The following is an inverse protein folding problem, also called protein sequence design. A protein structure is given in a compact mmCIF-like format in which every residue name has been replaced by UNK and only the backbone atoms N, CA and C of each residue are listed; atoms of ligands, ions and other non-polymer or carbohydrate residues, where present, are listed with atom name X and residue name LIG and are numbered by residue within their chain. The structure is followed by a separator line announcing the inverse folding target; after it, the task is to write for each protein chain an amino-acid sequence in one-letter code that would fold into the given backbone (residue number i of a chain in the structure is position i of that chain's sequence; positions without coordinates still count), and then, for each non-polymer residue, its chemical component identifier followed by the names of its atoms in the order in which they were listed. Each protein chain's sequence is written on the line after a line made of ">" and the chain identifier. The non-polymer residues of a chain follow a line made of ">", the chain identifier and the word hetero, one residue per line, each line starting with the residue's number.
data_IF_272626081270
#
_entry.id   IF_272626081270
#
_cell.length_a   1.000
_cell.length_b   1.000
_cell.length_c   1.000
_cell.angle_alpha   90.00
_cell.angle_beta   90.00
_cell.angle_gamma   90.00
#
_symmetry.space_group_name_H-M   'P 1'
#
loop_
_entity.id
_entity.type
_entity.pdbx_description
1 polymer ?
#
# COMPACT_ATOMS: atom_id res chain seq x y z
N UNK A 1 20.65 -27.34 13.46
CA UNK A 1 20.80 -26.37 12.62
C UNK A 1 21.31 -24.96 13.10
N UNK A 2 22.49 -24.53 12.60
CA UNK A 2 23.33 -23.29 13.33
C UNK A 2 22.51 -22.28 13.42
N UNK A 3 22.76 -21.04 13.80
CA UNK A 3 21.63 -20.12 13.54
C UNK A 3 22.17 -19.22 12.83
N UNK A 4 23.09 -19.36 12.21
CA UNK A 4 23.63 -18.79 10.61
C UNK A 4 22.70 -19.65 9.50
N UNK A 5 22.12 -20.90 9.86
CA UNK A 5 21.31 -21.63 8.75
C UNK A 5 20.20 -21.03 8.84
N UNK A 6 19.76 -20.71 9.94
CA UNK A 6 18.66 -20.11 9.75
C UNK A 6 18.15 -18.90 9.54
N UNK A 7 19.07 -17.70 9.72
CA UNK A 7 19.23 -16.62 9.32
C UNK A 7 18.98 -16.41 7.63
N UNK A 8 19.97 -17.44 7.05
CA UNK A 8 20.30 -17.84 5.21
C UNK A 8 18.99 -18.05 4.96
N UNK A 9 18.25 -18.82 5.64
CA UNK A 9 17.00 -19.65 5.09
C UNK A 9 15.99 -18.53 5.47
N UNK A 10 15.43 -17.36 6.23
CA UNK A 10 14.90 -16.93 6.53
C UNK A 10 15.41 -15.76 5.70
N UNK A 11 16.20 -15.03 5.31
CA UNK A 11 17.24 -14.23 4.06
C UNK A 11 16.29 -14.68 2.57
N UNK A 12 16.35 -15.72 2.22
CA UNK A 12 16.02 -16.82 1.26
C UNK A 12 14.99 -16.48 0.90
N UNK A 13 13.77 -16.84 2.08
CA UNK A 13 12.49 -17.31 2.14
C UNK A 13 11.80 -15.61 1.81
N UNK A 14 12.46 -14.74 2.15
CA UNK A 14 11.96 -13.19 2.16
C UNK A 14 12.05 -13.19 0.49
N UNK A 15 13.24 -13.04 0.60
CA UNK A 15 13.29 -12.96 -1.71
C UNK A 15 12.83 -13.44 -2.13
N UNK A 16 11.84 -15.05 -1.61
CA UNK A 16 11.22 -15.62 -2.63
C UNK A 16 9.83 -14.58 -2.66
N UNK A 17 9.58 -14.45 -1.36
CA UNK A 17 7.97 -13.97 -0.81
C UNK A 17 8.10 -12.59 -1.68
N UNK A 18 9.28 -11.79 -1.49
CA UNK A 18 9.41 -10.21 -2.13
C UNK A 18 9.06 -10.61 -4.00
N UNK A 19 9.66 -11.54 -4.46
CA UNK A 19 9.71 -11.63 -5.88
C UNK A 19 8.27 -12.49 -6.39
N UNK A 20 7.85 -13.37 -5.36
CA UNK A 20 6.00 -13.44 -5.20
C UNK A 20 5.13 -12.68 -5.30
N UNK A 21 5.37 -12.10 -4.26
CA UNK A 21 4.64 -10.48 -4.00
C UNK A 21 4.43 -9.85 -4.63
N UNK A 22 5.59 -9.46 -6.13
CA UNK A 22 5.74 -8.61 -6.80
C UNK A 22 5.08 -8.90 -8.34
N UNK A 23 5.08 -10.44 -8.63
CA UNK A 23 4.57 -11.07 -9.82
C UNK A 23 2.88 -11.50 -9.62
N UNK A 24 2.61 -11.48 -8.23
CA UNK A 24 1.20 -11.53 -8.16
C UNK A 24 1.07 -9.96 -8.20
N UNK A 25 1.04 -8.94 -7.42
CA UNK A 25 0.77 -7.72 -7.71
C UNK A 25 0.96 -7.10 -9.18
N UNK A 26 1.99 -7.61 -9.82
CA UNK A 26 1.79 -7.45 -11.17
C UNK A 26 0.54 -8.07 -12.29
N UNK A 27 0.82 -9.65 -12.17
CA UNK A 27 -0.37 -10.25 -12.61
C UNK A 27 -1.75 -9.82 -12.23
N UNK A 28 -2.35 -9.74 -11.10
CA UNK A 28 -3.59 -9.05 -10.87
C UNK A 28 -3.62 -7.59 -11.97
N UNK A 29 -2.66 -6.71 -11.22
CA UNK A 29 -2.78 -5.76 -12.22
C UNK A 29 -2.77 -5.86 -13.88
N UNK A 30 -2.65 -6.70 -14.38
CA UNK A 30 -2.41 -7.03 -15.62
C UNK A 30 -3.66 -7.76 -15.98
N UNK A 31 -4.29 -8.34 -15.23
CA UNK A 31 -5.72 -9.27 -15.28
C UNK A 31 -6.51 -7.87 -15.25
N UNK A 32 -6.85 -7.28 -14.36
CA UNK A 32 -7.27 -6.16 -13.87
C UNK A 32 -7.55 -4.80 -15.26
N UNK A 33 -6.32 -4.90 -15.56
CA UNK A 33 -6.27 -3.86 -17.07
C UNK A 33 -6.68 -4.39 -18.17
N UNK A 34 -6.58 -6.48 -18.28
CA UNK A 34 -7.65 -6.67 -19.76
C UNK A 34 -8.94 -6.86 -19.49
N UNK A 35 -9.15 -7.15 -18.35
CA UNK A 35 -10.54 -6.94 -17.79
C UNK A 35 -11.25 -5.23 -18.39
N UNK A 36 -11.01 -4.26 -17.70
CA UNK A 36 -10.76 -3.20 -18.24
C UNK A 36 -10.59 -2.86 -19.68
N UNK A 37 -10.25 -3.42 -20.48
CA UNK A 37 -9.99 -3.22 -21.70
C UNK A 37 -11.14 -3.74 -22.43
N UNK A 38 -11.74 -5.01 -22.14
CA UNK A 38 -12.74 -5.84 -22.28
C UNK A 38 -14.32 -5.38 -22.75
N UNK A 39 -14.33 -4.42 -21.38
CA UNK A 39 -15.56 -3.11 -21.32
C UNK A 39 -16.63 -4.27 -20.18
N UNK A 40 -15.75 -5.47 -19.47
CA UNK A 40 -16.57 -5.84 -18.48
C UNK A 40 -16.38 -4.60 -17.12
N UNK A 41 -17.51 -4.61 -16.67
CA UNK A 41 -18.05 -3.85 -15.81
C UNK A 41 -17.82 -4.42 -14.39
N UNK A 42 -17.54 -4.63 -13.68
CA UNK A 42 -17.87 -5.37 -12.32
C UNK A 42 -18.53 -4.40 -11.09
N UNK A 43 -19.74 -5.27 -11.12
CA UNK A 43 -20.79 -4.39 -10.38
C UNK A 43 -19.55 -4.19 -8.70
N UNK A 44 -20.39 -2.49 -8.34
CA UNK A 44 -19.66 -2.22 -7.20
C UNK A 44 -19.39 -3.01 -5.87
N UNK A 45 -20.37 -4.39 -5.58
CA UNK A 45 -20.27 -5.70 -4.60
C UNK A 45 -18.83 -6.87 -4.96
N UNK A 46 -18.73 -6.57 -6.80
CA UNK A 46 -17.69 -7.42 -6.82
C UNK A 46 -16.32 -7.46 -6.71
N UNK A 47 -16.26 -5.97 -7.07
CA UNK A 47 -14.92 -5.01 -6.51
C UNK A 47 -14.81 -5.18 -5.13
N UNK A 48 -15.46 -4.78 -4.11
CA UNK A 48 -15.61 -5.28 -2.53
C UNK A 48 -15.46 -6.83 -2.39
N UNK A 49 -15.50 -7.54 -2.83
CA UNK A 49 -15.40 -9.27 -2.45
C UNK A 49 -14.56 -9.32 -3.31
N UNK A 50 -13.61 -8.85 -4.11
CA UNK A 50 -12.14 -8.93 -5.01
C UNK A 50 -11.50 -8.86 -4.14
N UNK A 51 -11.04 -7.64 -4.02
CA UNK A 51 -9.85 -6.68 -3.52
C UNK A 51 -10.24 -6.32 -1.58
N UNK A 52 -11.23 -5.92 -1.46
CA UNK A 52 -11.57 -5.62 -0.19
C UNK A 52 -11.62 -6.74 0.96
N UNK A 53 -12.22 -7.56 0.88
CA UNK A 53 -12.67 -8.72 1.59
C UNK A 53 -11.73 -9.15 2.53
N UNK A 54 -10.37 -9.98 1.16
CA UNK A 54 -9.40 -10.87 1.33
C UNK A 54 -8.11 -9.81 2.48
N UNK A 55 -8.24 -8.28 1.50
CA UNK A 55 -7.20 -7.46 2.45
C UNK A 55 -7.66 -7.42 4.00
N UNK A 56 -9.06 -6.75 4.07
CA UNK A 56 -9.74 -7.25 5.05
C UNK A 56 -9.37 -8.31 6.14
N UNK A 57 -9.27 -9.29 5.65
CA UNK A 57 -9.73 -10.54 6.62
C UNK A 57 -7.27 -10.92 6.93
N UNK A 58 -6.72 -10.39 6.04
CA UNK A 58 -5.31 -10.57 5.96
C UNK A 58 -4.90 -9.40 6.80
N UNK A 59 -5.84 -8.36 6.62
CA UNK A 59 -5.12 -7.23 7.97
C UNK A 59 -5.51 -7.70 9.50
N UNK A 60 -6.63 -8.42 9.53
CA UNK A 60 -7.14 -8.72 10.80
C UNK A 60 -6.34 -9.75 11.51
N UNK A 61 -5.71 -11.33 10.71
CA UNK A 61 -4.75 -11.81 10.92
C UNK A 61 -3.36 -11.27 11.42
N UNK A 62 -3.16 -10.37 10.55
CA UNK A 62 -2.12 -9.23 11.14
C UNK A 62 -1.97 -8.87 12.31
N UNK A 63 -2.94 -8.04 12.61
CA UNK A 63 -3.25 -7.10 13.89
C UNK A 63 -3.14 -8.38 14.78
N UNK A 64 -3.99 -9.09 14.51
CA UNK A 64 -4.40 -10.36 15.64
C UNK A 64 -2.83 -10.87 15.92
N UNK A 65 -2.03 -10.86 15.45
CA UNK A 65 -0.79 -11.74 15.48
C UNK A 65 -0.01 -10.59 16.38
N UNK A 66 0.28 -8.79 15.93
CA UNK A 66 0.87 -8.10 16.55
C UNK A 66 0.39 -7.77 18.12
N UNK A 67 -1.29 -7.76 18.13
CA UNK A 67 -1.52 -7.47 19.60
C UNK A 67 -1.42 -9.13 20.48
N UNK A 68 -1.22 -9.78 20.00
CA UNK A 68 -1.03 -10.82 21.24
C UNK A 68 0.40 -11.45 21.15
N UNK A 69 1.21 -10.53 20.81
CA UNK A 69 2.61 -11.47 20.46
C UNK A 69 2.68 -12.20 19.35
N UNK A 70 2.31 -12.95 18.44
CA UNK A 70 2.46 -14.59 18.24
C UNK A 70 3.64 -15.07 17.32
N UNK A 71 3.02 -16.13 17.04
CA UNK A 71 4.50 -16.31 16.12
C UNK A 71 4.93 -15.38 14.99
N UNK A 72 4.32 -15.03 14.50
CA UNK A 72 4.86 -13.90 13.33
C UNK A 72 5.18 -13.13 13.67
N UNK A 73 5.35 -12.50 15.37
CA UNK A 73 6.19 -11.32 15.79
C UNK A 73 7.70 -11.75 15.85
N UNK A 74 7.96 -13.34 16.30
CA UNK A 74 9.13 -13.92 15.93
C UNK A 74 9.79 -14.14 14.82
N UNK A 75 9.10 -14.22 13.76
CA UNK A 75 9.45 -14.47 12.57
C UNK A 75 10.11 -12.99 11.69
N UNK A 76 9.17 -11.60 12.75
CA UNK A 76 9.34 -10.84 12.44
C UNK A 76 11.30 -10.12 12.58
N UNK A 77 11.13 -10.62 13.91
CA UNK A 77 12.37 -10.06 14.44
C UNK A 77 13.72 -10.90 14.20
N UNK A 78 13.44 -12.34 13.63
CA UNK A 78 14.06 -12.89 12.97
C UNK A 78 14.70 -12.41 11.72
N UNK A 79 13.69 -12.39 11.05
CA UNK A 79 13.97 -11.48 9.74
C UNK A 79 14.64 -10.60 9.72
N UNK A 80 13.92 -9.69 10.81
CA UNK A 80 15.32 -8.27 10.57
C UNK A 80 16.58 -8.26 11.28
N UNK A 81 17.13 -9.44 11.79
CA UNK A 81 18.14 -9.84 12.67
C UNK A 81 18.96 -10.44 11.32
N UNK A 82 18.63 -11.03 10.57
CA UNK A 82 19.18 -11.59 9.25
C UNK A 82 19.48 -10.07 8.20
N UNK A 83 18.60 -9.81 8.13
CA UNK A 83 19.01 -8.39 7.26
C UNK A 83 20.17 -7.35 7.72
N UNK A 84 19.92 -7.50 8.86
CA UNK A 84 20.82 -6.77 9.82
C UNK A 84 22.45 -7.17 9.48
N UNK A 85 22.40 -8.73 9.19
CA UNK A 85 23.86 -9.06 9.23
C UNK A 85 24.46 -9.65 7.87
N UNK A 86 23.32 -9.40 6.72
CA UNK A 86 23.64 -9.51 5.26
C UNK A 86 23.27 -8.78 3.91
N UNK A 87 22.44 -7.44 4.52
CA UNK A 87 22.24 -6.30 3.94
C UNK A 87 23.72 -5.40 3.39
N UNK A 88 23.99 -5.54 2.75
CA UNK A 88 25.52 -4.17 2.42
C UNK A 88 25.01 -3.26 2.48
N UNK A 89 25.77 -2.06 3.00
CA UNK A 89 25.18 -0.68 2.80
C UNK A 89 25.17 -0.31 1.39
N UNK A 90 25.53 -0.52 0.29
CA UNK A 90 25.08 -0.22 -0.60
C UNK A 90 24.05 -0.68 -2.16
N UNK A 91 23.12 -1.93 -0.68
CA UNK A 91 21.71 -2.04 -0.80
C UNK A 91 21.07 -1.61 -0.15
N UNK A 92 21.08 -0.54 1.22
CA UNK A 92 20.83 0.55 1.73
C UNK A 92 20.37 1.13 1.32
N UNK A 93 21.80 2.29 0.88
CA UNK A 93 21.45 3.54 -0.60
C UNK A 93 20.83 3.13 -0.96
N UNK A 94 20.60 1.64 -2.28
CA UNK A 94 19.55 1.81 -3.27
C UNK A 94 18.30 1.91 -2.75
N UNK A 95 17.88 1.31 -1.48
CA UNK A 95 16.19 1.12 -1.06
C UNK A 95 16.08 2.41 -0.76
N UNK A 96 16.84 3.83 -0.27
CA UNK A 96 16.63 4.80 0.05
C UNK A 96 16.11 5.47 -1.25
N UNK A 97 15.69 5.15 -2.60
CA UNK A 97 15.43 5.56 -3.79
C UNK A 97 13.32 5.78 -3.85
N UNK A 98 13.57 4.45 -3.98
CA UNK A 98 11.71 4.06 -3.81
C UNK A 98 11.40 4.29 -2.62
N UNK A 99 11.37 4.27 -1.61
CA UNK A 99 11.03 5.00 -0.33
C UNK A 99 10.59 6.50 -0.72
N UNK A 100 11.39 6.97 -1.58
CA UNK A 100 11.22 8.71 -1.40
C UNK A 100 10.05 8.82 -1.83
N UNK A 101 9.19 7.77 -3.08
CA UNK A 101 7.89 8.25 -3.94
C UNK A 101 6.87 8.14 -2.59
N UNK A 102 7.38 7.73 -1.32
CA UNK A 102 6.26 7.55 0.23
C UNK A 102 6.63 8.61 1.16
N UNK A 103 7.33 9.70 0.67
CA UNK A 103 7.43 10.53 1.40
C UNK A 103 6.82 11.36 1.56
N UNK A 104 6.80 12.12 3.20
CA UNK A 104 5.73 13.15 3.73
C UNK A 104 5.56 14.08 2.60
N UNK A 105 6.75 14.87 2.53
CA UNK A 105 6.87 16.20 1.33
C UNK A 105 6.10 15.67 0.06
N UNK A 106 6.76 14.77 -0.80
CA UNK A 106 6.15 14.15 -1.61
C UNK A 106 5.00 14.09 -2.25
N UNK A 107 4.14 13.14 -1.24
CA UNK A 107 2.78 12.92 -0.81
C UNK A 107 2.11 13.92 -0.57
N UNK A 108 2.62 15.05 -0.06
CA UNK A 108 1.70 16.44 -0.25
C UNK A 108 1.80 17.39 -1.15
N UNK A 109 3.13 17.44 -2.18
CA UNK A 109 3.14 18.50 -3.10
C UNK A 109 2.45 17.38 -4.11
N UNK A 110 2.63 16.29 -4.57
CA UNK A 110 1.50 15.19 -5.28
C UNK A 110 -0.08 16.01 -4.95
N UNK A 111 -0.69 15.59 -3.84
CA UNK A 111 -1.61 15.58 -3.19
C UNK A 111 -2.28 16.81 -3.61
N UNK A 112 -1.65 18.09 -3.23
CA UNK A 112 -1.94 19.37 -4.03
C UNK A 112 -1.78 19.53 -5.22
N UNK A 113 -0.47 19.04 -6.17
CA UNK A 113 -0.86 19.32 -7.26
C UNK A 113 -1.88 18.41 -8.10
N UNK A 114 -2.13 17.50 -7.88
CA UNK A 114 -3.43 16.79 -8.66
C UNK A 114 -4.80 17.08 -8.07
N UNK A 115 -5.17 17.60 -6.75
CA UNK A 115 -6.03 17.97 -6.21
C UNK A 115 -6.93 19.52 -6.96
N UNK A 116 -5.57 20.42 -6.62
CA UNK A 116 -5.88 21.74 -8.18
C UNK A 116 -6.26 21.70 -9.24
N UNK A 117 -5.30 20.55 -10.11
CA UNK A 117 -5.49 20.29 -11.55
C UNK A 117 -6.74 19.95 -11.92
N UNK A 118 -7.29 18.84 -10.63
CA UNK A 118 -9.03 18.38 -10.98
C UNK A 118 -9.78 19.65 -10.39
N UNK A 119 -9.36 20.31 -9.58
CA UNK A 119 -10.41 21.45 -9.24
C UNK A 119 -10.80 22.41 -10.80
N UNK A 120 -9.36 22.88 -11.28
CA UNK A 120 -9.44 23.53 -12.58
C UNK A 120 -10.13 23.38 -13.43
N UNK A 121 -10.06 21.68 -13.87
CA UNK A 121 -10.64 21.12 -14.90
C UNK A 121 -11.97 20.88 -14.51
N UNK A 122 -13.15 21.47 -13.18
CA UNK A 122 -14.29 21.44 -12.99
C UNK A 122 -14.66 20.05 -12.48
N UNK A 123 -13.72 18.63 -11.94
CA UNK A 123 -13.91 17.21 -11.73
C UNK A 123 -13.55 17.42 -10.31
N UNK A 124 -14.39 18.26 -9.49
CA UNK A 124 -14.71 18.60 -7.68
C UNK A 124 -14.91 17.42 -7.05
N UNK A 125 -15.44 16.30 -7.79
CA UNK A 125 -15.80 14.61 -6.81
C UNK A 125 -14.39 13.97 -6.94
N UNK A 126 -13.72 14.31 -8.03
CA UNK A 126 -12.79 13.12 -8.29
C UNK A 126 -11.42 13.88 -7.82
N UNK A 127 -11.43 15.15 -7.59
CA UNK A 127 -10.17 16.12 -6.76
C UNK A 127 -10.70 15.54 -4.97
N UNK A 128 -12.36 15.83 -4.30
CA UNK A 128 -12.70 14.97 -3.22
C UNK A 128 -12.32 13.78 -3.04
N UNK A 129 -12.64 12.79 -3.74
CA UNK A 129 -12.27 11.58 -3.70
C UNK A 129 -10.35 11.18 -3.69
N UNK A 130 -9.99 11.86 -4.12
CA UNK A 130 -8.29 11.97 -4.35
C UNK A 130 -7.81 12.45 -2.92
N UNK A 131 -8.31 13.74 -2.76
CA UNK A 131 -7.91 13.80 -1.22
C UNK A 131 -8.39 12.88 0.07
N UNK A 132 -9.67 12.70 -0.02
CA UNK A 132 -10.38 11.41 1.04
C UNK A 132 -8.98 10.04 0.71
N UNK A 133 -9.07 9.73 -0.54
CA UNK A 133 -8.02 8.78 -0.20
C UNK A 133 -6.12 8.88 0.21
N UNK A 134 -6.07 9.81 -0.07
CA UNK A 134 -4.55 10.02 0.30
C UNK A 134 -4.42 10.32 1.92
N UNK A 135 -5.15 11.59 2.57
CA UNK A 135 -5.08 12.24 3.51
C UNK A 135 -6.02 11.80 4.44
N UNK A 136 -7.03 10.65 3.91
CA UNK A 136 -7.65 9.80 4.84
C UNK A 136 -7.27 8.69 5.12
N UNK A 137 -6.37 8.02 4.39
CA UNK A 137 -5.59 6.85 4.78
C UNK A 137 -4.39 7.23 5.57
N UNK A 138 -3.76 8.35 5.47
CA UNK A 138 -2.82 9.11 6.39
C UNK A 138 -3.41 9.20 8.08
N UNK A 139 -4.68 9.68 7.61
CA UNK A 139 -5.48 9.93 9.58
C UNK A 139 -5.72 8.30 9.78
N UNK A 140 -6.18 7.42 9.13
CA UNK A 140 -6.77 5.83 9.43
C UNK A 140 -4.94 5.24 9.81
N UNK A 141 -4.31 5.41 9.29
CA UNK A 141 -2.71 4.77 9.56
C UNK A 141 -2.49 5.31 11.06
N UNK A 142 -2.62 6.88 11.41
CA UNK A 142 -2.30 7.74 12.75
C UNK A 142 -2.70 7.22 13.73
N UNK A 143 -4.10 6.85 13.55
CA UNK A 143 -4.95 6.25 14.53
C UNK A 143 -4.69 4.90 14.68
N UNK A 144 -4.36 3.95 13.88
CA UNK A 144 -3.98 2.86 13.88
C UNK A 144 -2.54 2.59 14.73
N UNK A 145 -2.02 3.12 14.21
CA UNK A 145 -0.46 3.58 15.08
C UNK A 145 -0.55 3.48 16.59
N UNK A 146 -1.71 4.73 17.33
CA UNK A 146 -1.87 4.70 18.25
C UNK A 146 -2.68 3.73 19.13
N UNK A 147 -3.82 2.68 18.22
CA UNK A 147 -4.17 1.76 18.87
C UNK A 147 -2.94 0.23 19.05
N UNK A 148 -2.43 0.16 18.42
CA UNK A 148 -1.19 -0.81 18.62
C UNK A 148 0.11 -0.67 19.45
N UNK A 149 0.47 0.57 19.12
CA UNK A 149 1.60 0.94 19.75
C UNK A 149 2.68 0.48 19.61
N UNK A 150 3.05 -0.43 18.65
CA UNK A 150 4.17 -1.45 18.17
C UNK A 150 5.49 -0.78 18.31
N UNK A 151 6.26 -0.97 19.18
CA UNK A 151 8.18 -0.96 18.59
C UNK A 151 8.58 -0.91 17.74
N UNK A 152 9.54 -0.08 16.66
CA UNK A 152 9.76 -0.41 15.72
C UNK A 152 11.08 -1.20 15.85
N UNK A 153 11.76 -1.85 15.06
CA UNK A 153 13.22 -2.65 14.78
C UNK A 153 14.49 -2.06 15.57
N UNK A 154 14.88 -2.62 16.26
CA UNK A 154 16.01 -2.11 17.03
C UNK A 154 17.13 -1.72 16.21
N UNK A 155 17.43 -2.54 15.02
CA UNK A 155 18.28 -2.18 14.49
C UNK A 155 18.03 -1.36 13.11
N UNK A 156 18.78 -0.36 13.03
CA UNK A 156 18.53 0.37 12.13
C UNK A 156 20.19 0.99 11.58
N UNK A 157 20.02 1.29 10.32
CA UNK A 157 21.84 1.66 10.24
C UNK A 157 21.86 3.07 10.02
N UNK A 158 20.72 3.86 10.28
CA UNK A 158 21.11 5.22 10.46
C UNK A 158 21.43 5.96 9.26
N UNK A 159 20.78 5.31 8.23
CA UNK A 159 20.25 5.67 6.74
C UNK A 159 19.17 6.61 6.49
N UNK A 160 17.89 6.00 7.22
CA UNK A 160 16.80 6.68 7.19
C UNK A 160 16.30 6.51 9.20
N UNK A 161 15.74 7.59 9.48
CA UNK A 161 15.44 7.81 10.63
C UNK A 161 13.65 8.12 10.81
N UNK A 162 13.24 6.87 11.37
CA UNK A 162 11.54 7.17 11.54
C UNK A 162 11.46 7.34 13.05
N UNK A 163 10.44 8.11 13.58
CA UNK A 163 9.84 8.25 14.74
C UNK A 163 8.43 7.30 15.08
N UNK A 164 8.13 7.63 16.12
CA UNK A 164 7.02 6.82 16.87
C UNK A 164 6.65 5.52 16.42
N UNK A 165 5.47 4.76 16.18
CA UNK A 165 4.91 3.47 16.24
C UNK A 165 5.27 2.38 14.86
N UNK A 166 5.61 1.56 14.90
CA UNK A 166 5.64 0.44 13.53
C UNK A 166 4.34 0.57 12.43
N UNK A 167 3.89 -0.07 13.60
CA UNK A 167 2.56 -0.54 12.66
C UNK A 167 1.39 0.05 12.50
N UNK A 168 0.37 -0.54 12.15
CA UNK A 168 0.78 -0.70 10.41
C UNK A 168 1.69 0.44 9.93
N UNK A 169 2.86 -0.31 8.13
CA UNK A 169 3.19 0.74 8.23
C UNK A 169 2.51 2.15 7.20
N UNK A 170 2.89 3.13 7.55
CA UNK A 170 2.58 4.20 6.84
C UNK A 170 2.75 4.76 5.25
N UNK A 171 4.04 4.37 4.95
CA UNK A 171 4.88 4.46 3.69
C UNK A 171 4.16 3.18 2.87
N UNK A 172 3.92 1.93 2.99
CA UNK A 172 3.28 1.10 2.62
C UNK A 172 1.98 1.15 2.68
N UNK A 173 0.72 1.71 3.14
CA UNK A 173 -0.19 2.48 3.10
C UNK A 173 -0.35 3.44 1.75
N UNK A 174 0.38 4.45 2.17
CA UNK A 174 0.16 5.87 1.64
C UNK A 174 1.07 5.82 0.46
N UNK A 175 1.91 5.12 -0.26
CA UNK A 175 2.08 5.03 -1.21
C UNK A 175 0.92 4.14 -1.75
N UNK A 176 0.26 2.72 -1.87
CA UNK A 176 -0.80 2.52 -2.63
C UNK A 176 -1.84 3.05 -2.53
N UNK A 177 -2.39 3.67 -1.82
CA UNK A 177 -3.10 4.90 -1.45
C UNK A 177 -3.44 6.05 -2.69
N UNK A 178 -1.87 6.61 -2.62
CA UNK A 178 -1.88 7.22 -3.72
C UNK A 178 -1.32 6.99 -4.71
N UNK A 179 -0.81 6.17 -5.10
CA UNK A 179 -0.45 5.54 -6.54
C UNK A 179 -1.76 4.68 -7.13
N UNK A 180 -2.05 4.12 -6.14
CA UNK A 180 -3.41 3.17 -6.93
C UNK A 180 -4.52 4.26 -6.87
N UNK A 181 -4.88 5.29 -6.41
CA UNK A 181 -5.79 6.50 -6.24
C UNK A 181 -4.91 7.13 -7.42
N UNK A 182 -4.51 7.52 -8.13
CA UNK A 182 -3.84 8.07 -9.21
C UNK A 182 -3.60 7.15 -10.29
N UNK A 183 -3.71 6.17 -10.45
CA UNK A 183 -3.93 5.06 -11.49
C UNK A 183 -5.27 4.70 -11.72
N UNK A 184 -6.33 5.25 -10.68
CA UNK A 184 -7.74 5.03 -11.21
C UNK A 184 -8.14 6.26 -11.55
N UNK A 185 -7.45 7.67 -11.35
CA UNK A 185 -7.72 8.84 -12.09
C UNK A 185 -6.95 8.86 -13.49
N UNK A 186 -6.29 8.48 -13.68
CA UNK A 186 -5.61 8.06 -15.15
C UNK A 186 -6.60 7.04 -16.01
N UNK A 187 -6.93 6.18 -15.43
CA UNK A 187 -7.99 5.08 -16.03
C UNK A 187 -9.56 5.66 -16.14
N UNK A 188 -9.98 7.05 -15.44
CA UNK A 188 -11.02 7.84 -15.83
C UNK A 188 -10.72 8.52 -16.51
N UNK A 189 -9.72 9.45 -17.02
CA UNK A 189 -9.58 10.50 -17.56
C UNK A 189 -8.61 10.33 -18.74
N UNK A 190 -7.65 9.35 -18.50
CA UNK A 190 -6.58 9.24 -19.73
C UNK A 190 -7.20 8.49 -21.25
N UNK A 191 -6.47 8.60 -22.27
CA UNK A 191 -6.63 7.42 -23.28
C UNK A 191 -6.31 5.78 -22.63
N UNK A 192 -6.42 4.91 -23.35
CA UNK A 192 -6.83 3.55 -22.70
C UNK A 192 -5.31 2.98 -22.66
N UNK A 193 -3.91 3.85 -24.07
CA UNK A 193 -2.79 3.53 -23.57
C UNK A 193 -2.37 3.94 -22.66
N UNK A 194 -2.44 4.55 -21.67
CA UNK A 194 -1.70 5.22 -20.25
C UNK A 194 -2.47 4.13 -19.44
N UNK A 195 -3.47 2.92 -19.15
CA UNK A 195 -4.45 2.29 -18.25
C UNK A 195 -3.32 1.76 -17.89
N UNK A 196 -2.60 0.84 -18.67
CA UNK A 196 -1.18 -0.20 -18.25
C UNK A 196 -0.34 0.18 -17.12
N UNK A 197 -0.10 1.19 -18.33
CA UNK A 197 1.47 1.80 -17.52
C UNK A 197 1.28 2.25 -16.22
N UNK A 198 0.01 3.28 -16.53
CA UNK A 198 -0.43 3.67 -14.83
C UNK A 198 -0.80 2.16 -13.59
N UNK A 199 -0.94 1.54 -13.69
CA UNK A 199 -1.47 0.45 -13.18
C UNK A 199 0.02 -0.56 -12.61
N UNK A 200 0.62 -0.82 -13.61
CA UNK A 200 1.90 -1.57 -13.25
C UNK A 200 3.02 -0.25 -12.68
N UNK A 201 3.04 0.97 -12.84
CA UNK A 201 3.65 2.29 -12.39
C UNK A 201 3.05 1.74 -11.03
N UNK A 202 2.10 1.99 -10.72
CA UNK A 202 1.44 2.57 -9.71
C UNK A 202 1.70 1.16 -8.50
N UNK A 203 1.25 0.00 -9.03
CA UNK A 203 1.75 -1.14 -8.24
C UNK A 203 3.12 -2.06 -7.91
N UNK A 204 4.02 -1.28 -9.00
CA UNK A 204 5.73 -1.01 -8.84
C UNK A 204 6.04 -0.40 -7.85
N UNK A 205 5.47 1.42 -7.53
CA UNK A 205 5.78 2.34 -6.63
C UNK A 205 5.48 1.66 -4.94
N UNK A 206 4.13 1.31 -5.30
CA UNK A 206 3.55 0.71 -3.91
C UNK A 206 4.25 -0.46 -3.65
N UNK A 207 4.59 -1.55 -3.88
CA UNK A 207 5.72 -2.65 -3.85
C UNK A 207 7.26 -2.40 -3.44
N UNK A 208 7.92 -1.53 -4.48
CA UNK A 208 9.38 -1.06 -3.70
C UNK A 208 9.21 -0.61 -3.00
N UNK A 209 8.19 0.60 -2.60
CA UNK A 209 8.27 1.82 -1.25
C UNK A 209 7.78 1.01 -0.25
N UNK A 210 7.06 -0.39 -0.11
CA UNK A 210 6.96 -1.07 0.91
C UNK A 210 7.91 -2.24 0.94
N UNK A 211 8.89 -2.69 0.26
CA UNK A 211 9.92 -3.79 0.14
C UNK A 211 10.89 -2.88 1.32
N UNK A 212 10.94 -1.64 0.06
CA UNK A 212 12.12 -0.72 1.10
C UNK A 212 12.19 -0.40 2.57
N UNK A 213 11.16 -0.31 3.37
CA UNK A 213 10.96 -0.12 4.18
C UNK A 213 11.52 -1.14 5.49
N UNK A 214 10.81 -2.50 4.90
CA UNK A 214 11.75 -3.97 4.99
C UNK A 214 13.45 -3.91 5.15
N UNK A 215 13.80 -3.69 4.11
CA UNK A 215 14.92 -3.25 3.85
C UNK A 215 16.34 -2.98 4.66
N UNK A 216 15.64 -1.74 4.63
CA UNK A 216 16.19 -0.43 5.58
C UNK A 216 15.60 -0.65 6.71
N UNK A 217 15.11 -1.88 7.97
CA UNK A 217 14.95 -1.99 9.04
C UNK A 217 14.21 -0.74 9.97
N UNK A 218 13.26 0.13 9.17
CA UNK A 218 12.43 0.62 9.78
C UNK A 218 11.12 0.16 10.49
N UNK A 219 10.80 -0.73 9.87
CA UNK A 219 9.38 -1.42 9.51
C UNK A 219 9.60 -2.93 9.63
N UNK A 220 9.03 -3.72 10.27
CA UNK A 220 8.96 -5.58 10.61
C UNK A 220 8.15 -5.55 9.04
N UNK A 221 8.27 -6.86 8.64
CA UNK A 221 7.96 -7.13 6.90
C UNK A 221 6.23 -7.31 7.43
N UNK A 222 5.39 -7.70 8.84
CA UNK A 222 4.30 -7.79 9.11
C UNK A 222 3.51 -6.50 8.82
N UNK A 223 4.41 -5.16 9.67
CA UNK A 223 3.57 -3.98 9.48
C UNK A 223 3.68 -3.47 8.01
N UNK A 224 4.85 -3.86 7.05
CA UNK A 224 4.63 -3.33 5.93
C UNK A 224 3.19 -3.94 5.04
N UNK A 225 3.06 -5.47 5.18
CA UNK A 225 1.95 -5.91 4.67
C UNK A 225 0.42 -5.66 5.26
N UNK A 226 0.67 -5.39 6.38
CA UNK A 226 -0.63 -4.77 6.98
C UNK A 226 -1.18 -3.67 6.48
N UNK A 227 0.04 -2.50 6.23
CA UNK A 227 0.00 -1.55 5.61
C UNK A 227 -0.50 -1.35 3.74
N UNK A 228 -0.26 -2.48 3.52
CA UNK A 228 -0.35 -2.40 1.67
C UNK A 228 -2.37 -2.99 2.48
N UNK A 229 -2.50 -3.23 3.11
CA UNK A 229 -3.54 -4.39 3.59
C UNK A 229 -4.74 -3.16 3.52
N UNK A 230 -4.53 -2.50 4.69
CA UNK A 230 -5.86 -1.34 5.25
C UNK A 230 -5.37 -0.27 4.46
N UNK A 231 -4.24 0.08 3.55
CA UNK A 231 -4.39 0.75 2.28
C UNK A 231 -5.57 0.47 1.30
N UNK A 232 -5.21 -0.89 0.74
CA UNK A 232 -6.11 -1.54 -0.19
C UNK A 232 -7.86 -1.06 0.13
N UNK A 233 -8.02 -1.61 1.27
CA UNK A 233 -9.23 -1.71 1.85
C UNK A 233 -9.28 -0.26 2.16
N UNK A 234 -9.06 0.72 2.34
CA UNK A 234 -9.07 1.99 2.31
C UNK A 234 -9.64 2.80 1.06
N UNK A 235 -8.40 2.30 -0.03
CA UNK A 235 -8.45 2.57 -1.47
C UNK A 235 -9.86 1.92 -2.32
N UNK A 236 -10.25 1.02 -2.10
CA UNK A 236 -11.63 0.39 -2.13
C UNK A 236 -12.37 0.79 -1.71
N UNK A 237 -12.78 1.87 -0.74
CA UNK A 237 -14.00 1.91 -0.01
C UNK A 237 -14.19 3.81 -0.71
N UNK A 238 -12.82 4.25 -0.74
CA UNK A 238 -13.13 5.84 -1.51
C UNK A 238 -13.65 5.33 -3.36
N UNK A 239 -12.94 4.45 -4.32
CA UNK A 239 -13.53 4.63 -5.46
C UNK A 239 -15.03 3.56 -5.33
N UNK A 240 -15.15 2.79 -4.27
CA UNK A 240 -16.75 2.44 -4.00
C UNK A 240 -17.78 3.99 -3.80
N UNK A 241 -17.12 4.31 -2.78
CA UNK A 241 -17.97 5.75 -2.47
C UNK A 241 -18.31 6.71 -3.31
N UNK A 242 -16.92 6.85 -4.28
CA UNK A 242 -17.02 7.74 -5.57
C UNK A 242 -18.19 7.47 -6.79
N UNK A 243 -18.05 5.93 -6.57
CA UNK A 243 -19.35 5.17 -7.75
C UNK A 243 -20.42 5.39 -7.31
N UNK A 244 -20.74 5.50 -5.62
CA UNK A 244 -22.18 5.91 -5.49
C UNK A 244 -22.39 7.27 -5.62
N UNK A 245 -21.89 8.07 -5.28
CA UNK A 245 -21.79 9.06 -5.46
C UNK A 245 -22.09 10.07 -6.72
N UNK A 246 -21.78 9.10 -7.81
CA UNK A 246 -21.99 9.54 -9.17
C UNK A 246 -23.59 8.48 -9.69
N UNK A 247 -23.56 7.74 -8.96
CA UNK A 247 -25.14 6.80 -9.40
C UNK A 247 -26.43 7.68 -10.03
N UNK A 248 -26.79 7.95 -10.84
CA UNK A 248 -28.25 8.84 -10.84
C UNK A 248 -29.34 8.02 -9.76
N UNK A 249 -29.27 9.63 -8.68
CA UNK A 249 -30.25 9.73 -7.81
C UNK A 249 -31.38 9.21 -8.24
N UNK A 250 -32.14 7.64 -8.18
CA UNK A 250 -33.57 7.45 -8.61
C UNK A 250 -34.45 8.51 -8.21
N UNK A 251 -35.17 9.41 -9.30
CA UNK A 251 -36.25 10.18 -8.68
C UNK A 251 -37.00 9.36 -7.74
N UNK A 252 -37.72 9.99 -7.03
CA UNK A 252 -39.07 9.03 -6.08
C UNK A 252 -40.40 8.99 -7.10
N UNK A 253 -40.51 7.90 -7.60
CA UNK A 253 -41.60 7.61 -8.41
C UNK A 253 -42.84 8.45 -7.64
N UNK A 254 -43.21 9.30 -7.72
CA UNK A 254 -44.19 10.36 -7.40
C UNK A 254 -45.40 9.19 -7.37
N UNK A 255 -46.27 8.47 -6.72
CA UNK A 255 -47.14 8.07 -6.63
C UNK A 255 -48.46 8.91 -7.01
#
# INVERSE_FOLDING_TARGET
>A
MTETTMEALAAQQALVLGVLGWLLATGLALVLAAHWRRGVRYSTRGWLALAALPALGLWAVLAQQVATQGPLTRWDAALTQALHTQVSTAWLHWATWPTRAGDPPVVVALTALVALGLWWRKHHLLALAWVAAVVGNALLNKGLKHLFERDRPAHWHGVVTETGYSFPSGHASGTLATYGMLAYLVLRLAPPLWHVPALLGAAWLAWMGACSRVLLQVHYASDVLAGLASGSVWLGLCIVGLRYARAPQALPVRA
#
